data_IF_387713369845
#
_entry.id   IF_387713369845
#
_cell.length_a   1.000
_cell.length_b   1.000
_cell.length_c   1.000
_cell.angle_alpha   90.00
_cell.angle_beta   90.00
_cell.angle_gamma   90.00
#
_symmetry.space_group_name_H-M   'P 1'
#
loop_
_entity.id
_entity.type
_entity.pdbx_description
1 polymer ?
#
# COMPACT_ATOMS: atom_id res chain seq x y z
N UNK A 1 -34.72 -16.74 36.29
CA UNK A 1 -34.78 -17.11 34.53
C UNK A 1 -33.57 -15.45 34.78
N UNK A 2 -32.08 -16.10 34.23
CA UNK A 2 -31.01 -15.22 33.67
C UNK A 2 -31.36 -14.89 31.98
N UNK A 3 -31.51 -13.57 32.29
CA UNK A 3 -30.83 -12.60 31.20
C UNK A 3 -29.58 -12.53 30.83
N UNK A 4 -28.88 -13.46 29.98
CA UNK A 4 -27.08 -12.76 29.52
C UNK A 4 -27.43 -11.41 28.91
N UNK A 5 -26.55 -10.79 29.29
CA UNK A 5 -25.97 -9.67 28.82
C UNK A 5 -24.92 -9.78 28.17
N UNK A 6 -25.35 -9.39 26.77
CA UNK A 6 -24.39 -9.99 25.93
C UNK A 6 -23.26 -8.78 25.79
N UNK A 7 -21.77 -9.06 25.67
CA UNK A 7 -20.47 -8.43 25.50
C UNK A 7 -20.79 -7.55 24.41
N UNK A 8 -20.60 -6.34 24.66
CA UNK A 8 -20.87 -5.58 22.90
C UNK A 8 -19.58 -5.57 22.63
N UNK A 9 -18.91 -6.09 21.34
CA UNK A 9 -17.52 -6.16 20.99
C UNK A 9 -16.99 -4.82 20.67
N UNK A 10 -16.50 -4.00 21.52
CA UNK A 10 -15.49 -2.78 21.52
C UNK A 10 -14.33 -3.12 20.34
N UNK A 11 -14.84 -3.24 18.98
CA UNK A 11 -14.16 -3.49 18.08
C UNK A 11 -14.81 -2.56 16.81
N UNK A 12 -14.56 -1.47 16.65
CA UNK A 12 -14.93 -0.65 15.14
C UNK A 12 -14.76 -1.52 14.21
N UNK A 13 -15.66 -2.31 13.42
CA UNK A 13 -15.47 -2.89 12.16
C UNK A 13 -16.08 -1.93 11.04
N UNK A 14 -14.37 -0.89 11.11
CA UNK A 14 -14.69 0.11 10.49
C UNK A 14 -15.12 -0.32 9.03
N UNK A 15 -16.26 -0.22 8.62
CA UNK A 15 -16.75 -0.21 6.82
C UNK A 15 -15.98 -1.21 6.06
N UNK A 16 -15.70 -2.30 5.74
CA UNK A 16 -15.20 -3.35 5.16
C UNK A 16 -15.90 -3.66 4.43
N UNK A 17 -17.18 -3.40 3.90
CA UNK A 17 -18.36 -3.17 2.65
C UNK A 17 -18.35 -2.30 2.15
N UNK A 18 -17.23 -1.58 1.32
CA UNK A 18 -18.21 -0.33 0.04
C UNK A 18 -18.14 -1.07 -0.84
N UNK A 19 -19.59 -1.29 -1.96
CA UNK A 19 -20.01 -1.65 -2.69
C UNK A 19 -19.44 -0.96 -3.83
N UNK A 20 -18.20 -0.17 -4.21
CA UNK A 20 -18.02 0.89 -5.17
C UNK A 20 -16.85 0.01 -5.86
N UNK A 21 -17.10 -0.24 -7.32
CA UNK A 21 -16.62 -0.72 -7.62
C UNK A 21 -14.81 -0.21 -7.57
N UNK A 22 -14.00 -0.78 -7.73
CA UNK A 22 -12.49 -0.95 -7.87
C UNK A 22 -12.08 -0.33 -9.15
N UNK A 23 -11.48 1.08 -8.66
CA UNK A 23 -11.25 1.89 -9.83
C UNK A 23 -10.02 2.89 -9.24
N UNK A 24 -9.75 3.58 -10.54
CA UNK A 24 -8.85 4.40 -10.26
C UNK A 24 -8.92 5.74 -11.28
N UNK A 25 -8.44 6.71 -10.73
CA UNK A 25 -8.02 7.32 -11.75
C UNK A 25 -6.56 7.96 -12.36
N UNK A 26 -6.50 8.71 -13.40
CA UNK A 26 -5.74 8.88 -14.14
C UNK A 26 -5.20 9.98 -15.11
N UNK A 27 -4.22 10.40 -14.93
CA UNK A 27 -4.04 11.65 -15.24
C UNK A 27 -2.85 12.19 -15.67
N UNK A 28 -2.30 13.22 -16.47
CA UNK A 28 -0.90 13.60 -17.23
C UNK A 28 -0.48 14.52 -16.73
N UNK A 29 0.63 14.48 -15.87
CA UNK A 29 0.53 15.74 -15.11
C UNK A 29 2.76 16.22 -15.63
N UNK A 30 2.22 17.37 -16.61
CA UNK A 30 3.62 18.00 -16.93
C UNK A 30 4.46 16.46 -17.98
N UNK A 31 5.21 15.96 -17.39
CA UNK A 31 5.93 15.12 -17.92
C UNK A 31 5.30 13.42 -17.67
N UNK A 32 4.91 13.64 -16.72
CA UNK A 32 4.33 11.72 -16.05
C UNK A 32 3.28 11.51 -16.10
N UNK A 33 2.84 10.54 -15.70
CA UNK A 33 1.29 10.44 -16.12
C UNK A 33 1.46 9.24 -14.28
N UNK A 34 0.41 9.95 -13.81
CA UNK A 34 -0.01 9.61 -12.35
C UNK A 34 -0.92 8.66 -12.31
N UNK A 35 -1.41 7.82 -11.88
CA UNK A 35 -2.44 6.85 -11.45
C UNK A 35 -2.86 6.90 -9.68
N UNK A 36 -4.50 7.12 -9.57
CA UNK A 36 -4.09 6.99 -8.19
C UNK A 36 -5.53 5.75 -7.91
N UNK A 37 -5.64 4.68 -7.48
CA UNK A 37 -5.88 2.96 -7.61
C UNK A 37 -6.81 3.21 -5.83
N UNK A 38 -8.31 3.64 -5.71
CA UNK A 38 -8.95 3.12 -4.57
C UNK A 38 -9.67 1.63 -5.10
N UNK A 39 -9.21 1.19 -3.85
CA UNK A 39 -10.11 0.11 -3.51
C UNK A 39 -9.92 0.10 -2.34
N UNK A 40 -10.66 -1.61 -1.32
CA UNK A 40 -9.94 -1.95 0.37
C UNK A 40 -9.21 -2.23 0.36
N UNK A 41 -8.82 -2.12 1.70
CA UNK A 41 -7.30 -2.45 1.99
C UNK A 41 -6.62 -3.34 1.19
N UNK A 42 -7.73 -4.83 1.76
CA UNK A 42 -6.88 -6.20 1.28
C UNK A 42 -6.51 -6.29 -0.17
N UNK A 43 -7.50 -5.61 -0.92
CA UNK A 43 -7.23 -5.56 -2.71
C UNK A 43 -6.43 -4.23 -3.20
N UNK A 44 -5.72 -3.56 -2.47
CA UNK A 44 -4.85 -2.07 -2.55
C UNK A 44 -3.69 -2.98 -2.47
N UNK A 45 -3.52 -3.85 -0.86
CA UNK A 45 -2.24 -4.40 -0.59
C UNK A 45 -1.54 -5.76 -2.29
N UNK A 46 -2.95 -6.60 -2.35
CA UNK A 46 -2.74 -7.30 -3.14
C UNK A 46 -2.44 -6.70 -4.76
N UNK A 47 -3.14 -5.50 -4.74
CA UNK A 47 -3.16 -5.05 -6.29
C UNK A 47 -1.62 -4.29 -6.46
N UNK A 48 -0.84 -3.65 -5.56
CA UNK A 48 0.40 -3.58 -4.57
C UNK A 48 1.49 -4.19 -5.18
N UNK A 49 1.20 -5.31 -4.49
CA UNK A 49 2.37 -6.75 -4.97
C UNK A 49 1.84 -7.16 -5.99
N UNK A 50 1.12 -7.23 -7.11
CA UNK A 50 0.83 -7.69 -8.28
C UNK A 50 1.50 -7.01 -9.29
N UNK A 51 1.21 -5.45 -9.40
CA UNK A 51 1.73 -4.50 -10.42
C UNK A 51 3.29 -4.28 -10.24
N UNK A 52 3.74 -4.53 -8.79
CA UNK A 52 5.11 -4.11 -8.76
C UNK A 52 5.89 -5.25 -9.74
N UNK A 53 5.07 -6.67 -10.20
CA UNK A 53 5.89 -7.33 -11.00
C UNK A 53 5.88 -6.70 -12.78
N UNK A 54 5.67 -5.83 -12.76
CA UNK A 54 5.66 -4.55 -13.72
C UNK A 54 6.70 -4.31 -14.18
N UNK A 55 7.83 -3.83 -13.23
CA UNK A 55 9.05 -3.07 -12.61
C UNK A 55 9.73 -3.89 -13.17
N UNK A 56 10.63 -2.90 -13.08
CA UNK A 56 12.55 -3.69 -13.82
C UNK A 56 12.78 -4.79 -12.62
N UNK A 57 14.06 -5.74 -12.84
CA UNK A 57 14.44 -6.46 -11.96
C UNK A 57 15.19 -6.08 -10.53
N UNK A 58 15.69 -4.90 -11.24
CA UNK A 58 16.04 -4.00 -9.39
C UNK A 58 15.88 -3.08 -9.58
N UNK A 59 15.21 -2.64 -8.56
CA UNK A 59 14.67 -1.68 -7.95
C UNK A 59 15.10 -0.46 -6.67
N UNK A 60 15.12 0.87 -6.79
CA UNK A 60 15.05 0.87 -5.46
C UNK A 60 13.70 1.27 -4.49
N UNK A 61 14.13 1.30 -3.58
CA UNK A 61 12.85 0.79 -2.20
C UNK A 61 13.15 1.73 -0.87
N UNK A 62 12.11 2.14 -0.54
CA UNK A 62 11.90 3.20 0.67
C UNK A 62 10.33 2.34 1.28
N UNK A 63 10.84 1.91 2.97
CA UNK A 63 9.80 1.61 4.15
C UNK A 63 9.92 2.15 4.83
N UNK A 64 8.75 2.88 5.11
CA UNK A 64 8.36 4.04 6.21
C UNK A 64 7.20 3.95 6.93
N UNK A 65 7.84 3.01 8.59
CA UNK A 65 7.01 2.96 9.51
C UNK A 65 6.57 3.99 10.33
N UNK A 66 5.69 5.28 10.19
CA UNK A 66 5.07 5.73 10.82
C UNK A 66 4.94 5.53 12.05
N UNK A 67 4.48 4.26 12.62
CA UNK A 67 4.16 3.92 14.15
C UNK A 67 5.39 3.82 14.94
N UNK A 68 6.49 3.36 14.24
CA UNK A 68 7.86 3.08 14.93
C UNK A 68 8.43 5.01 14.14
N UNK A 69 8.13 5.50 13.61
CA UNK A 69 9.06 6.64 13.08
C UNK A 69 10.44 6.11 12.78
N UNK A 70 10.63 4.99 11.84
CA UNK A 70 11.47 4.43 11.59
C UNK A 70 11.67 4.03 9.67
N UNK A 71 12.66 4.60 9.21
CA UNK A 71 12.69 4.24 7.88
C UNK A 71 13.35 3.54 7.33
N UNK A 72 13.58 3.16 6.21
CA UNK A 72 14.68 1.95 5.61
C UNK A 72 14.21 2.51 4.60
N UNK A 73 16.08 2.20 3.64
CA UNK A 73 16.39 2.36 2.53
C UNK A 73 17.37 1.72 2.23
N UNK A 74 16.77 1.06 0.72
CA UNK A 74 17.64 0.34 -0.46
C UNK A 74 17.95 0.83 -1.67
N UNK A 75 18.76 0.30 -2.26
CA UNK A 75 19.11 1.06 -3.65
C UNK A 75 19.95 -0.22 -4.80
N UNK A 76 18.86 -0.64 -6.15
CA UNK A 76 19.10 -1.51 -6.49
C UNK A 76 19.24 -2.89 -5.93
N UNK A 77 17.65 -3.05 -5.24
CA UNK A 77 17.57 -4.41 -5.05
C UNK A 77 16.78 -5.27 -5.44
N UNK A 78 17.19 -6.49 -5.82
CA UNK A 78 16.14 -7.46 -6.50
C UNK A 78 14.93 -7.19 -6.38
N UNK A 79 14.24 -7.43 -7.53
CA UNK A 79 13.00 -7.28 -7.04
C UNK A 79 12.06 -8.75 -6.74
N UNK A 80 12.43 -9.93 -7.18
CA UNK A 80 12.36 -10.97 -6.28
C UNK A 80 12.22 -11.14 -5.55
N UNK A 81 13.13 -10.43 -4.49
CA UNK A 81 13.52 -10.78 -2.95
C UNK A 81 12.68 -9.51 -2.36
N UNK A 82 12.49 -8.29 -2.50
CA UNK A 82 11.44 -7.03 -2.45
C UNK A 82 10.10 -7.96 -2.29
N UNK A 83 9.83 -8.59 -3.40
CA UNK A 83 8.35 -9.21 -3.51
C UNK A 83 8.23 -10.29 -2.53
N UNK A 84 8.86 -11.23 -2.70
CA UNK A 84 8.74 -12.19 -1.17
C UNK A 84 8.91 -11.40 0.17
N UNK A 85 9.07 -10.61 0.40
CA UNK A 85 9.47 -9.83 1.62
C UNK A 85 7.74 -8.79 1.82
N UNK A 86 7.21 -8.34 0.82
CA UNK A 86 6.06 -7.55 0.50
C UNK A 86 4.84 -8.82 0.98
N UNK A 87 5.25 -9.53 -0.14
CA UNK A 87 4.56 -11.11 0.29
C UNK A 87 3.63 -11.15 1.67
N UNK A 88 5.21 -11.41 2.49
CA UNK A 88 4.67 -11.39 4.20
C UNK A 88 3.94 -10.42 4.66
N UNK A 89 4.41 -9.42 4.15
CA UNK A 89 3.87 -8.26 4.77
C UNK A 89 2.36 -7.95 4.24
N UNK A 90 1.83 -8.47 3.31
CA UNK A 90 0.48 -8.13 3.16
C UNK A 90 -0.98 -8.41 4.21
N UNK A 91 -0.30 -9.47 4.84
CA UNK A 91 -1.71 -9.16 5.83
C UNK A 91 -1.85 -8.27 7.50
N UNK A 92 -0.29 -8.04 7.83
CA UNK A 92 -0.02 -7.07 8.68
C UNK A 92 -0.47 -5.66 8.11
N UNK A 93 -0.03 -5.22 6.53
CA UNK A 93 -0.45 -4.52 6.15
C UNK A 93 -1.81 -4.24 5.49
N UNK A 94 -2.37 -4.77 5.26
CA UNK A 94 -3.95 -5.04 5.19
C UNK A 94 -4.73 -4.72 6.65
N UNK A 95 -3.93 -4.79 7.55
CA UNK A 95 -4.57 -5.35 8.96
C UNK A 95 -4.52 -3.72 9.77
N UNK A 96 -3.33 -3.15 9.64
CA UNK A 96 -2.99 -2.23 10.88
C UNK A 96 -2.59 -0.90 9.77
N UNK A 97 -2.24 -0.86 8.46
CA UNK A 97 -2.00 0.36 7.76
C UNK A 97 -0.48 1.31 9.04
N UNK A 98 -0.29 2.18 8.11
CA UNK A 98 0.44 3.31 8.79
C UNK A 98 2.02 2.86 8.49
N UNK A 99 2.00 2.06 7.52
CA UNK A 99 3.72 1.98 6.95
C UNK A 99 3.18 2.61 5.57
N UNK A 100 4.18 3.30 4.52
CA UNK A 100 4.47 3.27 3.30
C UNK A 100 5.54 2.46 2.77
N UNK A 101 5.13 2.20 1.52
CA UNK A 101 6.01 1.34 0.77
C UNK A 101 6.42 1.62 -0.58
N UNK A 102 7.44 2.02 -0.84
CA UNK A 102 7.63 2.76 -2.49
C UNK A 102 8.71 2.16 -3.04
N UNK A 103 8.28 1.74 -4.51
CA UNK A 103 9.21 0.98 -5.13
C UNK A 103 9.29 1.84 -6.30
N UNK A 104 10.50 2.27 -6.63
CA UNK A 104 10.55 3.20 -7.54
C UNK A 104 11.78 2.42 -8.36
N UNK A 105 12.25 2.84 -9.87
CA UNK A 105 13.37 3.60 -10.65
C UNK A 105 13.15 4.75 -11.75
N UNK A 106 14.30 5.04 -12.02
CA UNK A 106 14.12 6.45 -12.71
C UNK A 106 12.98 6.45 -13.67
N UNK A 107 12.27 5.32 -14.49
CA UNK A 107 10.49 5.93 -14.81
C UNK A 107 9.61 5.54 -14.42
N UNK A 108 9.39 4.63 -13.38
CA UNK A 108 8.42 4.07 -12.65
C UNK A 108 8.73 4.25 -11.26
N UNK A 109 7.64 4.84 -10.40
CA UNK A 109 7.08 4.33 -9.20
C UNK A 109 5.92 3.73 -8.58
N UNK A 110 5.89 3.00 -7.99
CA UNK A 110 4.73 2.55 -7.11
C UNK A 110 4.62 2.18 -5.96
N UNK A 111 3.55 3.00 -5.24
CA UNK A 111 3.55 3.82 -3.72
C UNK A 111 2.32 3.06 -3.02
N UNK A 112 2.66 2.04 -1.92
CA UNK A 112 1.41 1.99 -0.99
C UNK A 112 1.33 3.04 0.25
N UNK A 113 0.81 3.59 0.15
CA UNK A 113 0.68 4.89 1.50
C UNK A 113 0.39 4.49 2.51
N UNK A 114 0.72 4.84 3.89
CA UNK A 114 0.43 4.71 5.40
C UNK A 114 -0.87 4.29 5.44
N UNK A 115 -2.17 5.01 4.53
CA UNK A 115 -3.30 5.16 4.69
C UNK A 115 -4.22 3.55 3.77
N UNK A 116 -3.41 3.15 3.02
CA UNK A 116 -3.89 1.65 2.12
C UNK A 116 -4.02 2.41 0.84
N UNK A 117 -3.54 3.40 0.49
CA UNK A 117 -4.06 3.99 -1.40
C UNK A 117 -2.38 3.33 -1.95
N UNK A 118 -3.15 3.41 -3.15
CA UNK A 118 -1.84 3.23 -4.49
C UNK A 118 -1.42 4.51 -5.10
N UNK A 119 -0.57 4.51 -5.07
CA UNK A 119 0.03 5.34 -6.39
C UNK A 119 0.56 5.25 -7.52
N UNK A 120 0.76 5.43 -8.44
CA UNK A 120 1.45 5.01 -9.52
C UNK A 120 2.00 6.42 -9.84
N UNK A 121 3.23 6.54 -10.27
CA UNK A 121 3.77 7.94 -11.34
C UNK A 121 5.01 6.86 -12.58
N UNK A 122 4.55 7.30 -13.94
CA UNK A 122 5.53 6.77 -14.65
C UNK A 122 5.16 7.58 -15.70
N UNK A 123 6.34 7.47 -16.68
CA UNK A 123 6.83 8.76 -18.12
C UNK A 123 6.73 8.00 -19.35
N UNK A 124 5.42 6.70 -18.96
CA UNK A 124 4.67 6.66 -20.48
C UNK A 124 2.82 6.21 -19.62
N UNK A 125 1.99 6.27 -20.37
CA UNK A 125 1.08 5.38 -20.32
C UNK A 125 1.21 4.01 -19.94
N UNK A 126 1.37 3.76 -20.05
CA UNK A 126 1.63 1.78 -19.83
C UNK A 126 0.54 1.26 -18.69
N UNK A 127 0.90 1.75 -17.19
CA UNK A 127 -0.31 1.53 -16.20
C UNK A 127 -1.60 1.49 -16.70
N UNK A 128 -2.25 3.02 -17.44
CA UNK A 128 -3.49 2.68 -17.99
C UNK A 128 -4.13 1.65 -18.29
N UNK A 129 -3.33 0.79 -19.37
CA UNK A 129 -3.80 -0.47 -19.90
C UNK A 129 -3.60 -1.63 -18.50
N UNK A 130 -2.31 -1.60 -17.73
CA UNK A 130 -2.29 -2.96 -16.72
C UNK A 130 -3.17 -2.41 -15.48
N UNK A 131 -3.88 -1.32 -15.47
CA UNK A 131 -4.35 -1.43 -14.44
C UNK A 131 -6.27 -1.80 -14.91
N UNK A 132 -6.64 -1.56 -16.13
CA UNK A 132 -8.02 -1.96 -16.80
C UNK A 132 -7.81 -3.60 -17.08
N UNK A 133 -6.51 -3.85 -17.53
CA UNK A 133 -6.32 -5.51 -17.50
C UNK A 133 -6.42 -6.17 -16.51
N UNK A 134 -6.42 -5.65 -14.72
CA UNK A 134 -6.71 -6.01 -13.60
C UNK A 134 -8.16 -6.08 -13.12
N UNK A 135 -9.22 -5.63 -14.15
CA UNK A 135 -10.28 -5.43 -14.14
C UNK A 135 -10.59 -4.26 -13.08
N UNK A 136 -9.77 -3.02 -13.28
CA UNK A 136 -9.86 -1.92 -12.55
C UNK A 136 -10.74 -0.82 -13.72
N UNK A 137 -11.43 0.00 -13.07
CA UNK A 137 -12.48 1.21 -13.87
C UNK A 137 -11.69 2.50 -13.74
N UNK A 138 -11.19 3.06 -15.27
CA UNK A 138 -10.95 4.15 -15.24
C UNK A 138 -12.42 4.95 -14.24
N UNK A 139 -11.93 6.44 -13.88
CA UNK A 139 -13.38 7.22 -13.02
C UNK A 139 -12.71 8.45 -13.19
N UNK A 140 -13.40 9.28 -13.41
CA UNK A 140 -13.10 10.94 -13.44
C UNK A 140 -12.95 11.16 -12.40
N UNK A 141 -13.07 10.78 -11.59
CA UNK A 141 -12.66 11.02 -9.76
C UNK A 141 -13.16 9.83 -8.87
N UNK A 142 -12.25 9.52 -7.89
CA UNK A 142 -12.76 8.77 -6.37
C UNK A 142 -13.10 9.34 -5.41
N UNK A 143 -13.95 8.57 -4.84
CA UNK A 143 -14.05 9.19 -3.25
C UNK A 143 -13.02 9.59 -2.81
N UNK A 144 -13.05 10.87 -2.52
CA UNK A 144 -11.55 10.70 -1.31
C UNK A 144 -11.48 10.64 -0.08
N UNK A 145 -11.17 9.42 0.20
CA UNK A 145 -10.75 9.39 1.79
C UNK A 145 -10.59 10.43 2.34
N UNK A 146 -11.07 10.87 3.45
CA UNK A 146 -11.41 12.06 3.87
C UNK A 146 -9.81 12.49 4.96
N UNK A 147 -9.41 13.42 4.48
CA UNK A 147 -7.67 13.68 4.72
C UNK A 147 -7.72 14.07 6.32
N UNK A 148 -6.75 12.96 6.82
CA UNK A 148 -6.49 13.73 7.98
C UNK A 148 -6.03 11.81 8.61
N UNK A 149 -4.44 12.05 9.38
CA UNK A 149 -4.39 10.98 9.77
C UNK A 149 -5.06 10.37 10.80
N UNK A 150 -5.29 9.60 10.51
CA UNK A 150 -6.17 8.93 11.64
C UNK A 150 -5.57 8.83 13.02
N UNK A 151 -5.82 8.94 14.44
CA UNK A 151 -5.77 8.80 15.65
C UNK A 151 -5.10 7.62 15.35
N UNK A 152 -5.57 6.59 14.71
CA UNK A 152 -5.01 4.59 14.37
C UNK A 152 -3.48 4.44 13.94
N UNK A 153 -3.33 5.73 13.03
CA UNK A 153 -2.24 5.77 12.51
C UNK A 153 -0.86 5.58 13.46
N UNK A 154 -0.84 6.31 14.05
CA UNK A 154 0.24 6.26 15.00
C UNK A 154 0.11 5.09 16.60
N UNK A 155 -0.86 4.51 16.60
CA UNK A 155 -1.13 3.99 17.79
C UNK A 155 0.05 3.00 17.34
N UNK A 156 0.70 2.39 18.87
CA UNK A 156 1.84 1.11 18.57
C UNK A 156 0.99 0.18 17.39
N UNK A 157 1.63 -0.37 16.96
CA UNK A 157 1.17 -1.86 16.27
C UNK A 157 2.49 -2.68 16.36
N UNK A 158 3.07 -3.37 17.06
CA UNK A 158 4.30 -4.05 17.76
C UNK A 158 4.44 -5.26 16.51
N UNK A 159 3.84 -6.08 16.39
CA UNK A 159 3.27 -7.11 14.97
C UNK A 159 3.61 -6.77 13.63
N UNK A 160 3.17 -5.55 13.32
CA UNK A 160 3.43 -4.50 12.11
C UNK A 160 4.93 -4.58 11.67
N UNK A 161 5.50 -4.03 13.22
CA UNK A 161 6.52 -3.19 13.25
C UNK A 161 7.65 -4.20 13.32
N UNK A 162 7.35 -5.43 14.37
CA UNK A 162 8.43 -6.04 13.71
C UNK A 162 8.87 -7.17 12.53
N UNK A 163 7.44 -7.03 11.63
CA UNK A 163 7.16 -7.94 10.57
C UNK A 163 7.93 -6.74 9.62
N UNK A 164 7.78 -5.35 9.58
CA UNK A 164 8.89 -4.58 8.77
C UNK A 164 10.07 -4.21 8.98
N UNK A 165 10.27 -4.35 10.25
CA UNK A 165 12.25 -4.60 10.66
C UNK A 165 12.65 -6.11 10.24
N UNK A 166 11.89 -7.07 10.21
CA UNK A 166 12.24 -8.29 9.55
C UNK A 166 12.32 -8.60 8.21
N UNK A 167 11.68 -7.50 7.38
CA UNK A 167 11.47 -7.51 5.92
C UNK A 167 12.96 -6.34 5.74
N UNK A 168 13.07 -5.25 6.24
CA UNK A 168 13.83 -4.59 5.73
C UNK A 168 16.09 -5.52 6.36
N UNK A 169 15.40 -6.28 7.41
CA UNK A 169 16.93 -6.96 7.75
C UNK A 169 16.69 -7.81 6.45
N UNK A 170 16.09 -8.80 5.69
CA UNK A 170 16.23 -9.96 4.73
C UNK A 170 16.37 -8.92 3.19
N UNK A 171 16.31 -7.89 3.16
CA UNK A 171 16.85 -6.92 2.32
C UNK A 171 17.98 -6.13 2.45
N UNK A 172 18.32 -6.75 3.46
CA UNK A 172 20.07 -5.85 3.90
C UNK A 172 19.48 -3.75 3.69
N UNK A 173 18.44 -3.58 4.08
CA UNK A 173 17.97 -2.01 3.33
C UNK A 173 18.76 -1.35 4.99
N UNK A 174 19.56 0.11 4.47
CA UNK A 174 19.87 0.61 5.78
C UNK A 174 18.87 1.30 6.64
N UNK A 175 18.86 1.58 7.82
CA UNK A 175 17.87 2.80 8.62
C UNK A 175 18.13 3.80 8.49
N UNK A 176 17.15 4.61 8.01
CA UNK A 176 17.91 6.26 8.30
C UNK A 176 16.95 6.99 8.94
#
# INVERSE_FOLDING_TARGET
>A
MMLFRGRNPDVTVWKRFRSGVDGFTFTHEGEHWEAYVGANAERVVDLFHTLSEQLPPAIDLVITDLRSQTTWKGESVALPDVRDAVARLKVPLATYGGVEVALYTADDQITLTPQLELYIFARSDRWLYLLQGKGLEEKASLADRSWGSQAWDRAPAPTLSAAVSAAAERLSLTQT
#
